data_IF_027996732788
#
_entry.id   IF_027996732788
#
_cell.length_a   1.000
_cell.length_b   1.000
_cell.length_c   1.000
_cell.angle_alpha   90.00
_cell.angle_beta   90.00
_cell.angle_gamma   90.00
#
_symmetry.space_group_name_H-M   'P 1'
#
loop_
_entity.id
_entity.type
_entity.pdbx_description
1 polymer ?
#
# COMPACT_ATOMS: atom_id res chain seq x y z
N UNK A 1 -33.32 17.41 3.33
CA UNK A 1 -32.49 16.32 3.24
C UNK A 1 -32.26 16.17 1.65
N UNK A 2 -32.69 17.32 0.60
CA UNK A 2 -32.69 16.78 -0.77
C UNK A 2 -31.50 16.99 -1.51
N UNK A 3 -30.41 17.75 -0.87
CA UNK A 3 -29.21 17.91 -1.26
C UNK A 3 -27.67 17.46 -1.21
N UNK A 4 -28.09 16.44 -0.09
CA UNK A 4 -26.49 15.26 0.04
C UNK A 4 -26.65 14.15 -0.72
N UNK A 5 -27.16 13.48 -1.44
CA UNK A 5 -27.25 12.76 -2.62
C UNK A 5 -26.66 13.04 -3.47
N UNK A 6 -26.46 14.27 -4.55
CA UNK A 6 -25.71 14.43 -5.67
C UNK A 6 -24.36 15.17 -5.16
N UNK A 7 -24.27 15.64 -3.76
CA UNK A 7 -22.84 15.92 -3.42
C UNK A 7 -22.09 14.42 -3.00
N UNK A 8 -22.96 13.42 -2.67
CA UNK A 8 -21.89 12.51 -2.07
C UNK A 8 -21.63 11.53 -3.35
N UNK A 9 -22.05 11.77 -4.52
CA UNK A 9 -22.46 11.53 -5.87
C UNK A 9 -20.86 11.64 -6.41
N UNK A 10 -20.53 12.89 -5.96
CA UNK A 10 -19.12 13.33 -6.46
C UNK A 10 -17.79 12.68 -5.18
N UNK A 11 -18.13 12.06 -4.49
CA UNK A 11 -17.04 11.00 -3.84
C UNK A 11 -16.81 9.82 -3.91
N UNK A 12 -18.03 9.14 -4.32
CA UNK A 12 -18.01 7.65 -4.79
C UNK A 12 -17.06 7.74 -5.99
N UNK A 13 -17.23 8.25 -6.71
CA UNK A 13 -15.32 7.65 -7.75
C UNK A 13 -14.22 7.48 -7.50
N UNK A 14 -14.04 8.66 -6.83
CA UNK A 14 -12.53 9.07 -6.11
C UNK A 14 -12.47 7.99 -5.00
N UNK A 15 -13.63 7.79 -4.15
CA UNK A 15 -13.02 6.50 -2.74
C UNK A 15 -13.02 5.26 -4.00
N UNK A 16 -13.59 5.08 -5.15
CA UNK A 16 -13.50 3.45 -5.18
C UNK A 16 -12.17 3.47 -5.79
N UNK A 17 -11.86 4.29 -6.55
CA UNK A 17 -9.95 4.61 -7.21
C UNK A 17 -9.05 4.47 -6.09
N UNK A 18 -9.44 5.10 -4.75
CA UNK A 18 -8.90 5.20 -3.47
C UNK A 18 -8.74 3.52 -3.20
N UNK A 19 -9.65 2.78 -2.71
CA UNK A 19 -10.07 1.55 -2.80
C UNK A 19 -9.36 0.50 -3.26
N UNK A 20 -9.19 1.09 -4.90
CA UNK A 20 -8.28 -0.09 -5.46
C UNK A 20 -7.10 -0.04 -5.42
N UNK A 21 -6.53 1.28 -5.51
CA UNK A 21 -4.76 1.92 -4.85
C UNK A 21 -4.86 1.57 -3.94
N UNK A 22 -5.66 1.21 -3.15
CA UNK A 22 -5.70 0.31 -1.84
C UNK A 22 -4.72 -0.85 -1.51
N UNK A 23 -5.25 -1.52 -2.69
CA UNK A 23 -4.72 -3.20 -2.70
C UNK A 23 -2.99 -3.49 -2.88
N UNK A 24 -2.62 -3.01 -3.92
CA UNK A 24 -0.76 -2.64 -4.15
C UNK A 24 -0.81 -2.07 -2.83
N UNK A 25 -1.29 -0.69 -2.35
CA UNK A 25 -0.66 -0.01 -1.65
C UNK A 25 -0.60 -1.11 -0.08
N UNK A 26 -1.64 -1.77 0.04
CA UNK A 26 -1.66 -3.10 0.77
C UNK A 26 -0.12 -4.27 0.61
N UNK A 27 -0.45 -4.45 -0.01
CA UNK A 27 1.05 -5.17 -0.88
C UNK A 27 2.59 -4.70 -0.65
N UNK A 28 2.53 -3.69 -0.82
CA UNK A 28 3.79 -3.20 -0.73
C UNK A 28 4.07 -2.68 0.93
N UNK A 29 3.16 -2.86 1.73
CA UNK A 29 3.11 -2.60 3.25
C UNK A 29 3.57 -3.75 4.08
N UNK A 30 2.83 -5.03 3.55
CA UNK A 30 2.85 -6.27 3.32
C UNK A 30 4.65 -6.34 3.14
N UNK A 31 5.03 -6.56 2.00
CA UNK A 31 6.07 -6.49 1.49
C UNK A 31 7.59 -5.50 3.14
N UNK A 32 6.79 -4.28 2.66
CA UNK A 32 7.88 -3.58 3.78
C UNK A 32 8.32 -4.51 4.88
N UNK A 33 6.77 -4.70 5.79
CA UNK A 33 6.87 -5.25 7.34
C UNK A 33 7.62 -6.98 7.23
N UNK A 34 7.60 -7.83 5.94
CA UNK A 34 8.70 -8.68 6.04
C UNK A 34 10.15 -8.67 6.02
N UNK A 35 10.06 -7.51 5.16
CA UNK A 35 11.62 -6.86 5.03
C UNK A 35 12.59 -6.29 6.40
N UNK A 36 11.29 -5.56 6.85
CA UNK A 36 11.94 -5.29 8.04
C UNK A 36 12.54 -6.08 8.79
N UNK A 37 11.55 -7.09 9.13
CA UNK A 37 11.65 -8.38 9.84
C UNK A 37 12.38 -9.39 9.81
N UNK A 38 13.01 -9.82 8.55
CA UNK A 38 13.78 -10.47 7.97
C UNK A 38 14.73 -10.07 6.90
N UNK A 39 14.82 -8.96 6.55
CA UNK A 39 15.67 -8.17 5.41
C UNK A 39 17.13 -8.06 6.18
N UNK A 40 17.48 -7.90 7.51
CA UNK A 40 18.78 -7.95 8.06
C UNK A 40 19.16 -9.58 8.52
N UNK A 41 19.10 -10.65 7.85
CA UNK A 41 19.31 -12.08 7.64
C UNK A 41 20.62 -12.01 7.01
N UNK A 42 21.80 -12.60 7.33
CA UNK A 42 22.71 -12.78 6.25
C UNK A 42 22.53 -14.61 6.59
N UNK A 43 23.71 -14.61 5.68
CA UNK A 43 24.23 -16.07 5.61
C UNK A 43 24.87 -16.92 7.25
N UNK A 44 25.56 -15.54 7.56
CA UNK A 44 26.56 -15.63 8.43
C UNK A 44 25.78 -15.67 10.00
N UNK A 45 24.32 -15.58 9.73
CA UNK A 45 23.59 -15.74 11.01
C UNK A 45 22.99 -17.12 11.09
N UNK A 46 23.08 -17.89 10.19
CA UNK A 46 22.33 -19.03 10.16
C UNK A 46 23.34 -20.48 11.46
N UNK A 47 24.23 -19.50 11.65
CA UNK A 47 25.03 -20.41 12.64
C UNK A 47 24.67 -20.34 14.07
N UNK A 48 24.75 -19.02 14.06
CA UNK A 48 24.30 -18.14 15.71
C UNK A 48 22.59 -18.88 16.50
N UNK A 49 23.16 -19.73 17.04
CA UNK A 49 22.44 -20.22 18.03
C UNK A 49 21.66 -18.77 18.99
N UNK A 50 21.66 -17.95 19.06
CA UNK A 50 20.86 -16.75 19.50
C UNK A 50 20.10 -16.04 18.43
N UNK A 51 20.01 -16.53 17.11
CA UNK A 51 19.47 -15.85 16.10
C UNK A 51 18.21 -17.10 15.61
N UNK A 52 17.58 -17.20 16.43
CA UNK A 52 16.21 -18.44 16.33
C UNK A 52 15.16 -17.69 14.96
N UNK A 53 15.72 -16.61 14.04
CA UNK A 53 14.89 -15.88 13.69
C UNK A 53 14.67 -16.14 12.07
N UNK A 54 16.48 -16.44 11.73
CA UNK A 54 16.53 -16.39 10.20
C UNK A 54 16.68 -17.85 9.88
N UNK A 55 16.15 -17.88 8.70
CA UNK A 55 16.28 -19.34 7.40
C UNK A 55 16.73 -19.22 6.09
N UNK A 56 17.14 -19.82 5.43
CA UNK A 56 17.63 -20.15 4.24
C UNK A 56 16.93 -19.31 3.36
N UNK A 57 15.42 -19.72 3.25
CA UNK A 57 14.56 -19.16 2.28
C UNK A 57 14.37 -17.68 2.85
N UNK A 58 14.09 -17.32 3.90
CA UNK A 58 14.31 -15.87 4.36
C UNK A 58 15.44 -14.95 3.16
N UNK A 59 16.50 -15.49 3.79
CA UNK A 59 17.93 -14.91 2.94
C UNK A 59 18.00 -14.85 1.45
N UNK A 60 17.41 -16.01 0.74
CA UNK A 60 17.16 -16.01 -0.60
C UNK A 60 16.17 -15.33 -1.20
N UNK A 61 14.89 -15.18 -0.39
CA UNK A 61 13.94 -14.49 -0.90
C UNK A 61 14.20 -12.68 -0.54
N UNK A 62 15.40 -12.54 0.36
CA UNK A 62 15.33 -10.92 0.65
C UNK A 62 15.65 -9.75 -0.63
N UNK A 63 15.95 -10.27 -1.63
CA UNK A 63 16.77 -9.56 -2.86
C UNK A 63 15.35 -9.49 -3.67
N UNK A 64 14.43 -10.58 -3.71
CA UNK A 64 12.98 -10.66 -4.31
C UNK A 64 12.10 -9.45 -3.93
N UNK A 65 11.90 -9.75 -2.33
CA UNK A 65 11.20 -8.86 -1.69
C UNK A 65 11.41 -7.77 -1.54
N UNK A 66 12.76 -6.80 -1.71
CA UNK A 66 12.78 -5.73 -1.81
C UNK A 66 12.77 -5.03 -3.09
N UNK A 67 13.00 -6.17 -4.27
CA UNK A 67 12.71 -5.70 -5.52
C UNK A 67 10.96 -5.31 -5.95
N UNK A 68 10.34 -5.95 -5.29
CA UNK A 68 8.68 -6.44 -4.66
C UNK A 68 8.40 -4.91 -4.10
N UNK A 69 9.13 -4.76 -3.28
CA UNK A 69 8.69 -3.43 -2.58
C UNK A 69 9.10 -2.24 -3.25
N UNK A 70 10.30 -2.13 -3.78
CA UNK A 70 10.28 -1.05 -4.57
C UNK A 70 9.36 -0.82 -5.92
N UNK A 71 9.11 -1.58 -6.39
CA UNK A 71 8.26 -2.00 -7.78
C UNK A 71 6.49 -1.51 -7.34
N UNK A 72 6.38 -2.28 -6.32
CA UNK A 72 4.85 -1.93 -6.19
C UNK A 72 4.91 -0.33 -5.54
N UNK A 73 5.60 -0.15 -4.34
CA UNK A 73 5.60 1.26 -3.49
C UNK A 73 5.81 2.13 -5.14
N UNK A 74 6.65 2.24 -5.83
CA UNK A 74 6.51 2.86 -7.13
C UNK A 74 5.10 3.01 -7.89
N UNK A 75 4.71 2.08 -8.13
CA UNK A 75 3.60 1.80 -8.67
C UNK A 75 2.75 2.71 -7.92
N UNK A 76 2.08 2.52 -6.70
CA UNK A 76 1.44 2.92 -5.74
C UNK A 76 1.61 4.42 -5.97
N UNK A 77 2.82 5.10 -5.26
CA UNK A 77 2.99 6.64 -5.80
C UNK A 77 2.39 7.12 -7.24
N UNK A 78 3.21 6.35 -8.57
CA UNK A 78 2.75 6.42 -9.44
C UNK A 78 1.00 6.81 -9.95
N UNK A 79 0.68 6.14 -9.45
CA UNK A 79 -1.28 5.87 -9.57
C UNK A 79 -1.75 7.29 -8.46
N UNK A 80 -1.29 7.74 -7.51
CA UNK A 80 -1.54 8.43 -6.54
C UNK A 80 -1.65 9.90 -6.98
N UNK A 81 -0.16 9.96 -7.74
CA UNK A 81 0.37 11.21 -8.53
C UNK A 81 -0.69 11.74 -9.61
N UNK A 82 -0.81 9.98 -10.53
CA UNK A 82 -1.85 10.49 -11.31
C UNK A 82 -3.00 10.75 -11.33
N UNK A 83 -3.58 10.03 -10.10
CA UNK A 83 -4.90 10.18 -9.55
C UNK A 83 -4.97 11.79 -8.94
N UNK A 84 -4.48 11.58 -8.06
CA UNK A 84 -4.82 13.00 -7.03
C UNK A 84 -3.97 14.21 -7.45
N UNK A 85 -2.94 14.37 -8.32
CA UNK A 85 -2.31 15.30 -9.06
C UNK A 85 -2.85 15.81 -10.36
N UNK A 86 -2.27 14.61 -11.13
CA UNK A 86 -2.30 15.43 -12.79
C UNK A 86 -3.39 15.35 -12.92
N UNK A 87 -4.44 14.28 -13.04
CA UNK A 87 -5.87 14.72 -13.75
C UNK A 87 -6.41 15.43 -13.19
N UNK A 88 -6.49 16.08 -11.41
CA UNK A 88 -7.35 17.38 -11.54
C UNK A 88 -6.66 18.52 -12.07
N UNK A 89 -5.22 18.53 -12.05
CA UNK A 89 -4.69 19.84 -13.08
C UNK A 89 -5.42 19.87 -14.17
N UNK A 90 -5.28 18.92 -15.05
CA UNK A 90 -5.82 18.96 -16.47
C UNK A 90 -7.34 19.11 -16.80
N UNK A 91 -8.00 18.37 -15.58
CA UNK A 91 -9.52 18.20 -15.80
C UNK A 91 -9.81 20.22 -15.64
N UNK A 92 -9.59 20.33 -14.29
CA UNK A 92 -10.14 21.60 -13.73
C UNK A 92 -10.93 21.18 -12.72
N UNK A 93 -10.90 19.80 -12.35
CA UNK A 93 -11.98 19.41 -11.19
C UNK A 93 -11.33 19.71 -9.53
N UNK A 94 -12.20 20.02 -8.72
CA UNK A 94 -11.88 19.75 -7.29
C UNK A 94 -11.40 18.65 -6.53
N UNK A 95 -10.36 19.20 -6.23
CA UNK A 95 -9.37 18.14 -5.32
C UNK A 95 -9.69 18.22 -4.20
N UNK A 96 -10.60 18.73 -3.49
CA UNK A 96 -11.17 18.40 -2.46
C UNK A 96 -11.90 16.80 -2.21
N UNK A 97 -12.33 16.62 -3.06
CA UNK A 97 -13.26 14.64 -2.96
C UNK A 97 -11.89 13.97 -3.02
N UNK A 98 -10.96 14.33 -3.45
CA UNK A 98 -10.14 13.06 -4.09
C UNK A 98 -9.17 13.46 -2.76
N UNK A 99 -9.03 14.64 -2.01
CA UNK A 99 -8.46 14.71 -0.91
C UNK A 99 -9.10 13.90 0.37
N UNK A 100 -10.07 14.06 0.47
CA UNK A 100 -10.91 13.59 1.89
C UNK A 100 -10.86 12.01 1.34
N UNK A 101 -11.26 11.22 0.33
CA UNK A 101 -11.24 9.90 0.04
C UNK A 101 -9.82 9.03 -0.07
N UNK A 102 -9.24 9.79 0.26
CA UNK A 102 -7.27 9.13 0.07
C UNK A 102 -7.29 8.74 1.28
N UNK A 103 -7.80 8.62 2.66
CA UNK A 103 -7.18 7.42 3.72
C UNK A 103 -8.03 6.30 3.12
N UNK A 104 -8.86 6.30 2.34
CA UNK A 104 -9.84 4.83 1.84
C UNK A 104 -8.77 3.57 0.88
N UNK A 105 -7.52 4.25 0.86
CA UNK A 105 -6.07 3.90 0.21
C UNK A 105 -5.85 2.42 1.74
N UNK A 106 -5.84 2.74 2.85
CA UNK A 106 -5.42 2.15 4.08
C UNK A 106 -6.73 1.12 4.28
N UNK A 107 -7.75 1.08 3.96
CA UNK A 107 -9.19 0.10 3.94
C UNK A 107 -8.47 -1.08 3.31
N UNK A 108 -8.00 -1.35 2.64
CA UNK A 108 -7.98 -2.53 2.12
C UNK A 108 -6.47 -3.39 2.85
N UNK A 109 -5.94 -2.85 3.94
CA UNK A 109 -4.42 -3.01 4.52
C UNK A 109 -5.28 -3.03 6.36
N UNK A 110 -5.98 -2.31 6.46
CA UNK A 110 -7.00 -2.13 7.51
C UNK A 110 -7.50 -4.23 7.65
N UNK A 111 -8.51 -4.22 6.77
CA UNK A 111 -9.42 -5.33 6.50
C UNK A 111 -8.11 -6.11 6.54
N UNK A 112 -7.14 -6.76 6.06
CA UNK A 112 -6.22 -7.46 6.07
C UNK A 112 -6.03 -7.97 7.80
N UNK A 113 -5.68 -6.84 8.13
CA UNK A 113 -4.96 -7.11 10.04
C UNK A 113 -5.77 -7.50 10.42
N UNK A 114 -6.97 -6.95 10.53
CA UNK A 114 -8.69 -7.31 11.10
C UNK A 114 -8.86 -8.40 11.38
N UNK A 115 -8.70 -8.78 10.12
CA UNK A 115 -9.24 -10.85 9.47
C UNK A 115 -7.77 -11.45 10.04
N UNK A 116 -6.79 -11.29 10.61
CA UNK A 116 -6.09 -12.35 11.36
C UNK A 116 -5.08 -12.42 10.41
N UNK A 117 -4.54 -11.14 9.30
CA UNK A 117 -3.78 -11.40 8.63
C UNK A 117 -2.40 -10.52 9.19
N UNK A 118 -1.39 -12.07 9.61
CA UNK A 118 -0.23 -11.54 10.51
C UNK A 118 0.99 -11.08 9.67
#
# INVERSE_FOLDING_TARGET
MRSALPALRGYVPPLLVHLLIGVPAALAVLCARWYIAYGHCEYDDLDRRDLDGCTYDQIENNGFALIALIWIGALVLLLLLLFDVLRPLHTGRPLKPRLLTLPAVLIPYAVYVTNGGW
#
